data_IF_304972767287
#
_entry.id   IF_304972767287
#
_cell.length_a   1.000
_cell.length_b   1.000
_cell.length_c   1.000
_cell.angle_alpha   90.00
_cell.angle_beta   90.00
_cell.angle_gamma   90.00
#
_symmetry.space_group_name_H-M   'P 1'
#
loop_
_entity.id
_entity.type
_entity.pdbx_description
1 polymer ?
#
# COMPACT_ATOMS: atom_id res chain seq x y z
N UNK A 1 69.69 0.21 22.79
CA UNK A 1 68.69 0.91 22.17
C UNK A 1 67.66 0.39 21.50
N UNK A 2 66.88 -0.27 22.15
CA UNK A 2 65.37 -0.92 21.66
C UNK A 2 64.50 -0.08 21.14
N UNK A 3 64.05 0.23 19.80
CA UNK A 3 62.82 0.90 19.40
C UNK A 3 61.91 -0.32 19.44
N UNK A 4 60.64 0.34 20.33
CA UNK A 4 59.44 -0.42 20.59
C UNK A 4 58.76 0.20 19.19
N UNK A 5 58.17 -0.51 18.32
CA UNK A 5 57.06 0.34 17.49
C UNK A 5 55.60 -0.38 17.89
N UNK A 6 54.99 0.67 18.40
CA UNK A 6 53.38 0.76 18.45
C UNK A 6 53.07 0.74 17.21
N UNK A 7 52.06 -0.82 17.69
CA UNK A 7 51.18 -0.78 16.34
C UNK A 7 49.74 -0.45 16.45
N UNK A 8 49.62 0.58 15.80
CA UNK A 8 47.78 1.09 15.26
C UNK A 8 47.17 0.13 15.27
N UNK A 9 46.18 0.16 16.63
CA UNK A 9 45.08 -0.71 16.27
C UNK A 9 43.87 -0.53 15.38
N UNK A 10 44.02 -0.57 14.07
CA UNK A 10 43.01 -0.15 13.56
C UNK A 10 41.41 -0.74 13.66
N UNK A 11 40.75 0.22 13.59
CA UNK A 11 39.16 -0.33 13.95
C UNK A 11 38.44 -0.40 12.67
N UNK A 12 37.95 -1.59 12.61
CA UNK A 12 37.13 -2.16 11.84
C UNK A 12 36.10 -1.18 11.11
N UNK A 13 35.63 -0.59 9.74
CA UNK A 13 34.58 -0.17 9.81
C UNK A 13 33.58 -0.43 9.84
N UNK A 14 32.60 0.57 10.68
CA UNK A 14 31.06 0.05 10.71
C UNK A 14 29.78 -0.77 9.46
N UNK A 15 30.00 -1.89 9.74
CA UNK A 15 29.05 -2.14 9.30
C UNK A 15 27.86 -1.24 9.04
N UNK A 16 27.88 -0.48 7.85
CA UNK A 16 26.20 0.49 7.69
C UNK A 16 25.25 -0.61 7.24
N UNK A 17 24.45 -0.99 8.17
CA UNK A 17 23.22 -2.16 7.70
C UNK A 17 22.33 -1.13 6.77
N UNK A 18 22.55 -1.54 5.87
CA UNK A 18 21.70 -1.28 4.96
C UNK A 18 20.45 -1.45 5.40
N UNK A 19 19.15 -0.15 4.70
CA UNK A 19 17.98 -0.61 4.82
C UNK A 19 17.48 -1.52 4.27
N UNK A 20 16.79 -2.66 5.08
CA UNK A 20 16.12 -4.17 4.45
C UNK A 20 15.58 -3.61 3.65
N UNK A 21 15.79 -3.52 2.17
CA UNK A 21 14.55 -3.37 0.94
C UNK A 21 13.13 -4.27 1.34
N UNK A 22 12.20 -3.71 1.75
CA UNK A 22 10.98 -4.20 1.54
C UNK A 22 10.78 -5.06 0.26
N UNK A 23 10.95 -6.77 0.20
CA UNK A 23 10.80 -7.98 -0.77
C UNK A 23 9.80 -7.32 -1.53
N UNK A 24 8.75 -7.42 -0.94
CA UNK A 24 7.23 -7.37 -1.79
C UNK A 24 6.82 -5.47 -1.56
N UNK A 25 6.40 -4.70 -2.83
CA UNK A 25 5.50 -3.10 -2.55
C UNK A 25 4.44 -3.70 -3.83
N UNK A 26 3.79 -2.52 -3.20
CA UNK A 26 3.03 -2.04 -4.35
C UNK A 26 3.38 -0.34 -4.88
N UNK A 27 2.55 0.01 -5.92
CA UNK A 27 3.50 1.45 -5.67
C UNK A 27 2.55 2.10 -4.97
N UNK A 28 3.45 3.13 -4.33
CA UNK A 28 3.01 3.86 -3.68
C UNK A 28 1.69 5.11 -4.08
N UNK A 29 0.69 5.43 -3.42
CA UNK A 29 0.16 6.27 -3.60
C UNK A 29 0.63 7.58 -4.37
N UNK A 30 0.54 8.60 -5.03
CA UNK A 30 1.36 10.24 -5.15
C UNK A 30 0.22 10.59 -6.21
N UNK A 31 -0.44 10.37 -6.86
CA UNK A 31 -1.52 11.15 -7.23
C UNK A 31 -2.53 10.24 -7.37
N UNK A 32 -3.57 10.43 -6.85
CA UNK A 32 -4.78 10.02 -6.53
C UNK A 32 -5.77 10.62 -7.18
N UNK A 33 -5.69 12.12 -8.01
CA UNK A 33 -6.42 12.26 -9.09
C UNK A 33 -6.37 11.66 -10.18
N UNK A 34 -5.24 11.16 -10.71
CA UNK A 34 -4.78 10.64 -12.16
C UNK A 34 -5.19 9.27 -12.09
N UNK A 35 -4.99 8.53 -10.70
CA UNK A 35 -5.70 7.41 -10.33
C UNK A 35 -7.41 7.42 -10.31
N UNK A 36 -7.83 8.32 -10.15
CA UNK A 36 -9.34 8.51 -9.86
C UNK A 36 -9.94 8.82 -11.37
N UNK A 37 -8.98 9.42 -12.15
CA UNK A 37 -9.40 9.62 -13.41
C UNK A 37 -9.27 8.56 -14.58
N UNK A 38 -8.09 7.80 -14.04
CA UNK A 38 -7.88 6.18 -14.82
C UNK A 38 -9.51 5.29 -14.36
N UNK A 39 -9.57 5.37 -13.08
CA UNK A 39 -10.67 4.43 -12.96
C UNK A 39 -11.87 4.82 -13.36
N UNK A 40 -12.05 6.27 -13.48
CA UNK A 40 -13.52 6.65 -13.99
C UNK A 40 -13.73 6.47 -15.49
N UNK A 41 -12.15 6.59 -16.61
CA UNK A 41 -12.53 6.50 -17.73
C UNK A 41 -12.66 4.56 -18.26
N UNK A 42 -11.56 3.46 -17.28
CA UNK A 42 -11.81 2.44 -17.44
C UNK A 42 -13.08 1.83 -17.06
N UNK A 43 -13.34 2.28 -15.70
CA UNK A 43 -14.49 1.53 -14.76
C UNK A 43 -13.87 0.52 -13.99
N UNK A 44 -12.42 0.91 -13.21
CA UNK A 44 -11.89 -0.05 -12.83
C UNK A 44 -11.94 0.32 -11.15
N UNK A 45 -11.63 0.07 -10.10
CA UNK A 45 -11.74 0.12 -8.84
C UNK A 45 -10.15 0.54 -8.66
N UNK A 46 -10.08 1.36 -7.44
CA UNK A 46 -8.27 1.52 -6.64
C UNK A 46 -8.63 0.69 -5.54
N UNK A 47 -7.57 0.01 -5.10
CA UNK A 47 -7.57 -0.64 -4.30
C UNK A 47 -6.20 -0.01 -2.78
N UNK A 48 -6.87 0.68 -2.44
CA UNK A 48 -5.78 1.34 -1.15
C UNK A 48 -5.47 0.02 -0.42
N UNK A 49 -4.00 -0.23 0.10
CA UNK A 49 -3.76 -0.67 0.71
C UNK A 49 -2.97 0.15 1.93
N UNK A 50 -3.18 -0.23 3.15
CA UNK A 50 -2.74 0.84 4.31
C UNK A 50 -1.80 0.50 4.87
N UNK A 51 -0.81 0.62 4.94
CA UNK A 51 0.11 -0.29 6.13
C UNK A 51 1.31 0.40 6.74
N UNK A 52 2.03 0.20 7.56
CA UNK A 52 2.66 0.70 8.57
C UNK A 52 4.31 0.10 8.70
N UNK A 53 5.51 0.69 8.80
CA UNK A 53 7.06 0.31 8.42
C UNK A 53 7.07 -0.87 10.00
N UNK A 54 7.28 -1.36 9.97
CA UNK A 54 8.14 -2.68 10.58
C UNK A 54 6.57 -3.19 10.68
N UNK A 55 5.67 -3.65 9.94
CA UNK A 55 4.21 -4.42 10.08
C UNK A 55 4.52 -5.75 9.62
N UNK A 56 4.73 -6.93 10.32
CA UNK A 56 4.93 -7.95 9.73
C UNK A 56 3.55 -8.68 8.88
N UNK A 57 2.47 -8.46 8.83
CA UNK A 57 0.99 -8.63 8.82
C UNK A 57 1.07 -8.13 7.55
N UNK A 58 1.58 -7.01 7.22
CA UNK A 58 1.73 -6.07 6.21
C UNK A 58 2.80 -6.51 5.28
N UNK A 59 3.85 -6.78 5.39
CA UNK A 59 4.66 -7.66 4.90
C UNK A 59 4.01 -9.04 3.79
N UNK A 60 3.53 -9.97 5.03
CA UNK A 60 2.61 -11.34 4.38
C UNK A 60 1.91 -11.10 3.60
N UNK A 61 0.82 -10.05 3.89
CA UNK A 61 -0.41 -9.34 2.84
C UNK A 61 0.21 -8.83 1.66
N UNK A 62 1.45 -8.30 1.45
CA UNK A 62 1.71 -7.59 0.17
C UNK A 62 2.72 -8.71 -0.44
N UNK A 63 3.55 -9.91 0.27
CA UNK A 63 3.83 -10.41 -0.34
C UNK A 63 2.96 -12.00 -1.42
N UNK A 64 2.29 -12.18 -0.10
CA UNK A 64 1.89 -13.92 -0.80
C UNK A 64 0.33 -13.01 -1.34
N UNK A 65 -0.18 -12.13 -1.29
CA UNK A 65 -1.64 -12.00 -1.78
C UNK A 65 -1.60 -10.42 -2.56
N UNK A 66 -1.39 -9.51 -2.47
CA UNK A 66 -1.60 -8.27 -2.88
C UNK A 66 -0.62 -8.28 -3.97
N UNK A 67 0.68 -8.37 -4.08
CA UNK A 67 1.62 -7.83 -5.26
C UNK A 67 1.73 -9.25 -6.39
N UNK A 68 1.05 -10.27 -6.35
CA UNK A 68 1.35 -11.33 -6.90
C UNK A 68 -0.53 -10.81 -7.68
N UNK A 69 -1.94 -10.88 -6.55
CA UNK A 69 -3.21 -10.63 -7.31
C UNK A 69 -2.14 -9.39 -8.52
N UNK A 70 -2.07 -8.12 -8.17
CA UNK A 70 -2.14 -6.91 -8.85
C UNK A 70 -1.03 -6.73 -10.40
N UNK A 71 -0.15 -8.02 -10.49
CA UNK A 71 0.52 -8.43 -11.77
C UNK A 71 -0.16 -9.54 -12.90
N UNK A 72 -1.02 -10.41 -11.70
CA UNK A 72 -1.59 -11.29 -12.34
C UNK A 72 -3.01 -11.67 -12.57
N UNK A 73 -4.24 -11.70 -11.62
CA UNK A 73 -5.46 -11.79 -12.35
C UNK A 73 -6.09 -10.38 -11.76
N UNK A 74 -5.68 -9.47 -11.21
CA UNK A 74 -6.50 -8.58 -11.37
C UNK A 74 -5.46 -6.96 -12.20
N UNK A 75 -4.26 -7.38 -12.99
CA UNK A 75 -3.59 -7.03 -13.89
C UNK A 75 -4.30 -5.69 -14.51
N UNK A 76 -4.58 -4.63 -14.88
CA UNK A 76 -5.15 -3.64 -15.88
C UNK A 76 -6.78 -3.85 -15.64
N UNK A 77 -7.24 -4.68 -14.35
CA UNK A 77 -8.52 -4.62 -14.11
C UNK A 77 -8.54 -4.07 -12.70
N UNK A 78 -7.58 -3.15 -11.90
CA UNK A 78 -7.45 -2.93 -10.52
C UNK A 78 -6.52 -1.64 -10.83
N UNK A 79 -6.35 -0.89 -10.16
CA UNK A 79 -5.59 0.01 -9.85
C UNK A 79 -4.85 -0.38 -8.24
N UNK A 80 -3.44 -0.69 -7.79
CA UNK A 80 -3.43 -1.18 -6.53
C UNK A 80 -2.53 -0.40 -6.22
N UNK A 81 -2.47 0.65 -4.79
CA UNK A 81 -1.67 1.76 -4.41
C UNK A 81 -1.35 1.62 -2.54
N UNK A 82 -0.29 1.88 -2.27
CA UNK A 82 0.05 1.77 -1.03
C UNK A 82 -0.08 3.12 -0.16
N UNK A 83 -0.35 3.10 0.85
CA UNK A 83 -0.24 4.09 1.81
C UNK A 83 -0.04 3.90 3.28
N UNK A 84 0.74 4.69 3.27
CA UNK A 84 1.49 4.65 4.56
C UNK A 84 0.67 5.63 5.59
N UNK A 85 0.50 4.70 6.88
CA UNK A 85 -0.90 5.13 7.78
C UNK A 85 0.00 6.12 9.23
N UNK A 86 1.26 6.44 9.21
CA UNK A 86 2.14 6.47 10.35
C UNK A 86 3.34 8.03 9.77
N UNK A 87 3.07 7.80 8.10
CA UNK A 87 3.96 9.21 7.68
C UNK A 87 3.40 9.98 6.90
N UNK A 88 4.07 11.14 7.04
CA UNK A 88 3.24 12.32 6.29
C UNK A 88 4.01 12.64 4.72
N UNK A 89 3.83 11.36 4.08
CA UNK A 89 4.49 11.08 2.21
C UNK A 89 3.64 12.09 1.61
N UNK A 90 4.27 12.87 0.66
CA UNK A 90 3.26 13.60 -0.12
C UNK A 90 2.28 13.09 -0.79
N UNK A 91 0.99 13.30 -1.37
CA UNK A 91 0.39 12.74 -2.63
C UNK A 91 -0.94 13.97 -2.81
N UNK A 92 -1.01 14.24 -3.89
CA UNK A 92 -2.54 14.59 -4.41
C UNK A 92 -3.34 13.47 -4.12
N UNK A 93 -4.76 14.54 -3.80
CA UNK A 93 -5.87 13.79 -3.67
C UNK A 93 -6.59 13.67 -4.48
N UNK A 94 -8.01 12.68 -4.29
CA UNK A 94 -8.74 12.68 -5.41
C UNK A 94 -9.48 13.75 -5.86
N UNK A 95 -9.47 14.75 -5.36
CA UNK A 95 -10.05 16.32 -5.76
C UNK A 95 -9.31 17.18 -6.10
N UNK A 96 -7.64 17.11 -6.41
CA UNK A 96 -6.34 17.62 -6.68
C UNK A 96 -5.89 18.48 -6.10
N UNK A 97 -6.07 18.30 -4.53
CA UNK A 97 -5.60 19.20 -3.35
C UNK A 97 -4.36 18.51 -2.90
N UNK A 98 -3.12 19.01 -2.78
CA UNK A 98 -1.76 18.28 -1.75
C UNK A 98 -2.20 18.21 -0.25
N UNK A 99 -1.72 16.75 -0.25
CA UNK A 99 -2.55 16.23 1.13
C UNK A 99 -0.83 14.92 1.61
N UNK A 100 -1.38 14.30 2.71
CA UNK A 100 -0.38 13.29 2.83
C UNK A 100 -0.69 12.23 3.17
N UNK A 101 -0.25 11.11 3.16
CA UNK A 101 -1.03 9.32 3.73
C UNK A 101 -1.47 9.34 4.83
N UNK A 102 -0.80 9.93 5.92
CA UNK A 102 -1.34 10.02 7.34
C UNK A 102 -2.54 10.89 7.32
N UNK A 103 -3.24 11.39 6.42
CA UNK A 103 -4.10 12.62 6.58
C UNK A 103 -5.34 11.79 5.41
N UNK A 104 -4.61 11.03 4.22
CA UNK A 104 -5.80 10.17 4.36
C UNK A 104 -6.20 8.98 4.84
N UNK A 105 -5.35 8.30 5.57
CA UNK A 105 -5.63 7.08 6.13
C UNK A 105 -6.01 7.76 7.76
N UNK A 106 -6.25 8.76 8.15
CA UNK A 106 -7.08 9.56 9.17
C UNK A 106 -8.54 9.53 8.45
N UNK A 107 -8.48 10.56 7.15
CA UNK A 107 -9.90 10.64 6.60
C UNK A 107 -10.48 8.75 6.21
N UNK A 108 -10.23 8.03 6.24
CA UNK A 108 -10.55 6.40 5.97
C UNK A 108 -10.63 6.08 7.50
N UNK A 109 -10.33 6.88 8.13
CA UNK A 109 -10.82 6.26 9.76
C UNK A 109 -9.56 5.18 10.19
N UNK A 110 -8.95 4.81 9.56
CA UNK A 110 -7.54 3.51 9.39
C UNK A 110 -6.79 3.75 10.78
N UNK A 111 -7.21 2.78 11.08
CA UNK A 111 -6.69 2.71 12.22
C UNK A 111 -5.43 1.27 13.12
N UNK A 112 -6.09 0.86 12.15
CA UNK A 112 -4.87 -0.63 11.87
C UNK A 112 -4.23 -1.06 10.89
N UNK A 113 -3.17 -2.10 10.87
CA UNK A 113 -2.74 -2.57 9.77
C UNK A 113 -2.55 -3.53 9.82
N UNK A 114 -2.46 -4.34 8.64
CA UNK A 114 -2.82 -4.16 7.40
C UNK A 114 -4.51 -3.45 7.12
N UNK A 115 -4.82 -3.26 6.24
CA UNK A 115 -6.48 -1.98 6.10
C UNK A 115 -5.94 -2.38 4.46
N UNK A 116 -7.42 -2.83 4.10
CA UNK A 116 -7.64 -2.71 2.73
C UNK A 116 -8.79 -1.84 2.18
N UNK A 117 -8.66 -1.17 1.56
CA UNK A 117 -10.35 0.04 0.92
C UNK A 117 -10.24 0.10 -0.48
N UNK A 118 -11.66 -0.49 -0.80
CA UNK A 118 -11.86 -0.19 -2.32
C UNK A 118 -12.88 0.80 -2.49
N UNK A 119 -12.16 1.73 -3.38
CA UNK A 119 -13.03 3.21 -3.93
C UNK A 119 -13.08 2.99 -4.85
N UNK A 120 -13.56 4.21 -5.42
CA UNK A 120 -14.27 4.83 -6.83
C UNK A 120 -13.02 5.75 -7.32
N UNK A 121 -13.42 6.11 -8.32
CA UNK A 121 -12.08 7.52 -8.72
C UNK A 121 -12.79 8.65 -7.94
N UNK A 122 -13.67 9.23 -7.16
CA UNK A 122 -14.35 9.57 -6.28
C UNK A 122 -13.63 9.61 -4.96
N UNK A 123 -12.84 8.47 -4.59
CA UNK A 123 -12.49 8.59 -3.31
C UNK A 123 -13.18 7.42 -2.79
N UNK A 124 -14.86 7.33 -3.00
CA UNK A 124 -16.03 6.58 -2.00
C UNK A 124 -15.29 5.33 -1.77
N UNK A 125 -15.70 4.65 -0.46
CA UNK A 125 -15.93 2.91 -0.65
C UNK A 125 -16.72 2.54 -1.40
N UNK A 126 -15.95 1.63 -2.54
CA UNK A 126 -16.95 0.44 -3.30
C UNK A 126 -17.59 -0.63 -2.21
N UNK A 127 -16.77 -1.03 -1.04
CA UNK A 127 -16.64 -2.61 -0.22
C UNK A 127 -16.33 -1.96 1.21
N UNK A 128 -17.14 -3.12 2.06
CA UNK A 128 -16.45 -2.89 3.58
C UNK A 128 -15.00 -2.81 3.43
N UNK A 129 -14.09 -2.35 4.51
CA UNK A 129 -12.87 -2.55 4.47
C UNK A 129 -12.41 -3.88 5.20
N UNK A 130 -11.65 -4.40 4.41
CA UNK A 130 -10.31 -5.43 5.09
C UNK A 130 -9.95 -4.91 6.12
N UNK A 131 -10.52 -5.26 7.83
CA UNK A 131 -9.29 -5.18 8.66
C UNK A 131 -8.40 -5.89 9.30
N UNK A 132 -6.77 -5.74 8.85
CA UNK A 132 -6.40 -7.09 9.43
C UNK A 132 -5.96 -7.92 8.56
N UNK A 133 -4.89 -9.57 9.14
CA UNK A 133 -5.02 -10.75 8.58
C UNK A 133 -5.67 -11.38 9.04
N UNK A 134 -7.02 -11.66 9.30
CA UNK A 134 -7.27 -12.14 10.56
C UNK A 134 -7.70 -13.81 10.15
N UNK A 135 -7.78 -13.90 9.27
CA UNK A 135 -8.41 -15.06 8.25
C UNK A 135 -7.34 -15.80 7.36
N UNK A 136 -5.99 -16.30 7.27
CA UNK A 136 -5.03 -15.85 6.51
C UNK A 136 -5.59 -16.83 5.37
N UNK A 137 -6.08 -17.92 5.32
CA UNK A 137 -6.47 -18.87 4.24
C UNK A 137 -7.49 -18.34 3.38
N UNK A 138 -8.56 -17.13 4.01
CA UNK A 138 -9.65 -16.93 3.22
C UNK A 138 -9.46 -15.35 2.68
N UNK A 139 -8.00 -14.85 2.90
CA UNK A 139 -7.53 -13.41 2.96
C UNK A 139 -7.75 -12.96 1.35
N UNK A 140 -7.10 -13.79 0.54
CA UNK A 140 -6.78 -13.73 -0.89
C UNK A 140 -8.26 -13.48 -1.33
N UNK A 141 -9.25 -14.41 -0.94
CA UNK A 141 -10.87 -14.73 -1.55
C UNK A 141 -11.65 -13.15 -0.69
N UNK A 142 -11.25 -12.63 0.65
CA UNK A 142 -11.85 -11.51 0.80
C UNK A 142 -11.65 -10.26 0.20
N UNK A 143 -10.39 -10.29 -0.65
CA UNK A 143 -9.21 -9.20 -1.30
C UNK A 143 -10.23 -9.56 -2.83
N UNK A 144 -10.79 -10.76 -3.54
CA UNK A 144 -11.07 -10.47 -4.97
C UNK A 144 -12.67 -10.45 -4.56
N UNK A 145 -13.56 -10.72 -3.65
CA UNK A 145 -14.72 -10.01 -3.52
C UNK A 145 -14.75 -9.04 -3.40
N UNK A 146 -13.78 -8.01 -2.23
CA UNK A 146 -14.33 -6.64 -2.43
C UNK A 146 -13.91 -6.06 -3.99
N UNK A 147 -12.98 -6.51 -4.74
CA UNK A 147 -12.63 -5.80 -5.85
C UNK A 147 -13.72 -6.53 -7.04
N UNK A 148 -14.31 -7.55 -7.19
CA UNK A 148 -15.55 -7.33 -7.72
C UNK A 148 -16.94 -6.69 -7.24
N UNK A 149 -16.61 -6.56 -5.78
CA UNK A 149 -18.30 -5.91 -5.31
C UNK A 149 -17.77 -4.28 -6.12
N UNK A 150 -16.42 -3.57 -5.98
CA UNK A 150 -16.12 -2.70 -6.67
C UNK A 150 -16.37 -2.44 -8.30
N UNK A 151 -16.13 -3.52 -8.85
CA UNK A 151 -16.28 -3.57 -9.92
C UNK A 151 -18.12 -3.76 -11.03
N UNK A 152 -18.69 -4.08 -9.87
CA UNK A 152 -20.26 -4.12 -10.10
C UNK A 152 -20.43 -2.68 -9.38
N UNK A 153 -20.34 -1.72 -8.82
CA UNK A 153 -20.88 -0.65 -7.95
C UNK A 153 -20.05 0.22 -8.72
N UNK A 154 -19.01 0.28 -9.95
CA UNK A 154 -19.12 1.22 -10.93
C UNK A 154 -19.82 0.72 -12.13
N UNK A 155 -20.27 -0.77 -12.50
CA UNK A 155 -21.31 -0.61 -13.39
C UNK A 155 -21.96 -0.32 -13.25
N UNK A 156 -23.14 -0.57 -11.58
CA UNK A 156 -24.34 0.10 -11.68
C UNK A 156 -24.61 1.49 -11.41
N UNK A 157 -23.65 2.30 -11.38
CA UNK A 157 -23.92 4.09 -11.47
C UNK A 157 -24.36 4.36 -13.11
N UNK A 158 -24.69 3.55 -13.59
CA UNK A 158 -25.16 3.58 -15.37
C UNK A 158 -26.81 4.23 -15.44
N UNK A 159 -26.86 3.80 -14.46
CA UNK A 159 -28.79 3.94 -14.42
C UNK A 159 -29.15 4.98 -13.71
#
# INVERSE_FOLDING_TARGET
MRRVHAQALSTPPGTSRAPIARSAQLEAASDLAADGAMSARERIPILLFFDRLECPYCERALREYLVPMSREAWRGRAIFRQVDIDRPVPVVDFDGTRTSHDTIAARYRVRFSPTVIVVGGDGRELSAPIVGLLTVDFYGAYLDRALEDGVRALGARRL
#
